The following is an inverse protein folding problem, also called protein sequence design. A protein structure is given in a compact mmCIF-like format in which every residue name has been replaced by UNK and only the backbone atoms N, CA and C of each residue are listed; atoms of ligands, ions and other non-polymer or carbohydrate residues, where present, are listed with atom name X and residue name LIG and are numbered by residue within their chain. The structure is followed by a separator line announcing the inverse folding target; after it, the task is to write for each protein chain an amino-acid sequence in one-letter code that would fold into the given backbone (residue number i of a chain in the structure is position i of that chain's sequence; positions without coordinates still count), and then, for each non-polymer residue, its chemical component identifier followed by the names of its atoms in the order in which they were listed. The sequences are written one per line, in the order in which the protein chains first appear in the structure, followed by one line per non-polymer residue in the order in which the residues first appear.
data_IF_956228336773
#
_entry.id   IF_956228336773
#
_cell.length_a   1.000
_cell.length_b   1.000
_cell.length_c   1.000
_cell.angle_alpha   90.00
_cell.angle_beta   90.00
_cell.angle_gamma   90.00
#
_symmetry.space_group_name_H-M   'P 1'
#
loop_
_entity.id
_entity.type
_entity.pdbx_description
1 polymer ?
#
# COMPACT_ATOMS: atom_id res chain seq x y z
N UNK A 1 8.06 -4.50 12.24
CA UNK A 1 8.34 -4.50 10.79
C UNK A 1 7.68 -4.18 9.62
N UNK A 2 8.20 -3.22 8.94
CA UNK A 2 7.18 -3.19 7.69
C UNK A 2 7.51 -4.00 6.65
N UNK A 3 6.50 -4.68 6.13
CA UNK A 3 7.09 -5.57 4.43
C UNK A 3 6.54 -5.01 3.28
N UNK A 4 7.19 -4.17 2.97
CA UNK A 4 6.93 -4.15 1.62
C UNK A 4 6.57 -4.97 -0.06
N UNK A 5 5.68 -4.96 -0.11
CA UNK A 5 5.31 -5.47 -1.40
C UNK A 5 5.51 -4.99 -2.77
N UNK A 6 5.30 -4.95 -4.24
CA UNK A 6 5.55 -4.69 -5.23
C UNK A 6 3.76 -4.64 -5.55
N UNK A 7 3.54 -3.44 -5.89
CA UNK A 7 1.97 -3.26 -6.96
C UNK A 7 2.48 -3.91 -8.48
N UNK A 8 1.81 -4.62 -8.82
CA UNK A 8 2.17 -4.43 -9.99
C UNK A 8 1.34 -4.04 -10.93
N UNK A 9 0.27 -3.24 -10.95
CA UNK A 9 -0.71 -2.43 -11.19
C UNK A 9 -0.64 -1.12 -11.29
N UNK A 10 -0.26 -0.53 -10.03
CA UNK A 10 -0.16 0.70 -9.47
C UNK A 10 1.33 1.20 -9.83
N UNK A 11 1.79 2.36 -10.62
CA UNK A 11 2.30 3.09 -11.13
C UNK A 11 2.53 4.44 -10.22
N UNK A 12 3.61 4.87 -9.91
CA UNK A 12 4.05 6.53 -9.30
C UNK A 12 3.95 7.49 -10.36
N UNK A 13 2.98 8.28 -9.95
CA UNK A 13 2.29 9.43 -11.01
C UNK A 13 3.55 10.24 -11.12
N UNK A 14 4.36 10.44 -10.38
CA UNK A 14 5.52 11.40 -10.76
C UNK A 14 6.99 10.75 -11.90
N UNK A 15 7.37 9.62 -12.05
CA UNK A 15 8.32 8.72 -12.73
C UNK A 15 7.39 7.29 -13.31
N UNK A 16 6.49 7.14 -13.54
CA UNK A 16 5.86 6.03 -13.76
C UNK A 16 6.50 4.76 -13.27
N UNK A 17 7.38 4.68 -12.74
CA UNK A 17 7.68 3.31 -11.83
C UNK A 17 6.69 2.70 -10.99
N UNK A 18 6.66 1.24 -10.91
CA UNK A 18 6.16 0.43 -9.90
C UNK A 18 5.75 1.16 -8.81
N UNK A 19 4.78 0.86 -7.83
CA UNK A 19 4.97 1.55 -6.52
C UNK A 19 5.08 -0.20 -5.76
N UNK A 20 5.60 0.71 -4.77
CA UNK A 20 5.22 -0.62 -3.78
C UNK A 20 5.04 -0.09 -2.22
N UNK A 21 4.22 -1.20 -1.57
CA UNK A 21 3.31 -1.10 -0.40
C UNK A 21 3.34 -1.57 0.25
N UNK A 22 3.12 -1.30 1.60
CA UNK A 22 3.77 -1.46 3.21
C UNK A 22 2.60 -1.60 4.31
N UNK A 23 2.42 -2.24 4.62
CA UNK A 23 1.46 -2.65 5.91
C UNK A 23 2.02 -2.19 7.35
N UNK A 24 1.94 -1.52 8.48
CA UNK A 24 2.26 -1.50 9.47
C UNK A 24 1.37 -1.50 10.55
N UNK A 25 1.62 -2.83 11.42
CA UNK A 25 0.37 -3.64 12.17
C UNK A 25 0.41 -2.31 13.62
N UNK A 26 -0.36 -1.74 13.66
CA UNK A 26 -0.72 -1.27 15.05
C UNK A 26 -1.83 -1.76 16.10
N UNK A 27 -1.60 -1.48 17.42
CA UNK A 27 -3.23 -2.02 18.10
C UNK A 27 -3.93 -2.05 17.95
N UNK A 28 -4.92 -1.33 16.79
CA UNK A 28 -6.40 -1.72 16.11
C UNK A 28 -6.36 -1.56 14.88
N UNK A 29 -5.09 -1.80 14.20
CA UNK A 29 -5.17 -1.35 13.19
C UNK A 29 -4.02 -1.76 12.38
N UNK A 30 -3.63 -1.61 10.93
CA UNK A 30 -2.84 -1.94 9.67
C UNK A 30 -2.66 -0.07 9.14
N UNK A 31 -1.44 0.37 8.73
CA UNK A 31 -1.20 1.47 8.40
C UNK A 31 -0.66 1.06 7.02
N UNK A 32 -1.27 1.79 6.28
CA UNK A 32 -0.96 1.07 4.49
C UNK A 32 -0.37 2.65 4.17
N UNK A 33 1.41 1.96 3.55
CA UNK A 33 1.63 3.22 3.16
C UNK A 33 2.76 2.74 1.55
N UNK A 34 2.47 4.20 0.85
CA UNK A 34 3.03 3.11 -0.94
C UNK A 34 4.32 4.61 -0.68
N UNK A 35 5.13 4.05 -1.44
CA UNK A 35 6.54 4.39 -1.81
C UNK A 35 6.65 3.82 -3.28
N UNK A 36 7.69 5.01 -3.88
CA UNK A 36 8.23 5.05 -5.32
C UNK A 36 8.93 3.61 -4.93
N UNK A 37 9.53 2.73 -5.90
CA UNK A 37 9.97 1.49 -5.85
C UNK A 37 11.69 2.16 -6.48
N UNK A 38 11.40 3.12 -7.13
CA UNK A 38 12.62 3.81 -8.09
C UNK A 38 13.15 4.66 -6.96
N UNK A 39 12.89 4.86 -6.11
CA UNK A 39 12.55 6.33 -4.47
C UNK A 39 13.01 7.44 -5.68
N UNK A 40 11.81 7.83 -6.61
CA UNK A 40 11.96 9.58 -7.23
C UNK A 40 11.80 10.36 -5.84
N UNK A 41 11.22 9.66 -4.76
CA UNK A 41 11.04 10.75 -3.37
C UNK A 41 9.72 10.52 -3.45
N UNK A 42 8.75 10.11 -4.33
CA UNK A 42 6.97 9.72 -3.55
C UNK A 42 6.83 8.75 -2.59
N UNK A 43 6.64 9.27 -1.51
CA UNK A 43 5.72 8.69 -0.59
C UNK A 43 4.47 9.19 0.02
N UNK A 44 3.25 8.27 0.04
CA UNK A 44 2.21 8.60 0.39
C UNK A 44 1.46 7.47 1.25
N UNK A 45 0.86 8.31 2.82
CA UNK A 45 0.22 7.57 3.59
C UNK A 45 -1.06 7.05 2.81
N UNK A 46 -1.62 6.41 2.15
CA UNK A 46 -2.54 5.90 1.73
C UNK A 46 -3.88 5.60 2.59
N UNK A 47 -3.33 5.03 3.62
CA UNK A 47 -4.94 4.90 4.52
C UNK A 47 -4.40 3.89 5.80
N UNK A 48 -5.63 3.42 6.66
CA UNK A 48 -5.43 2.24 7.49
C UNK A 48 -6.55 1.44 7.29
N UNK A 49 -6.71 0.03 7.40
CA UNK A 49 -7.13 -1.36 7.48
C UNK A 49 -7.58 -0.95 9.14
N UNK A 50 -9.07 -1.37 9.31
CA UNK A 50 -8.72 -1.22 10.71
C UNK A 50 -8.94 -2.95 11.68
N UNK A 51 -8.60 -3.52 12.30
CA UNK A 51 -9.18 -4.54 12.90
C UNK A 51 -10.01 -5.13 12.73
N UNK A 52 -11.37 -4.45 13.38
CA UNK A 52 -12.48 -4.47 13.01
C UNK A 52 -13.02 -4.41 11.62
N UNK A 53 -12.63 -4.47 10.61
CA UNK A 53 -13.12 -4.60 9.01
C UNK A 53 -12.64 -6.07 8.44
N UNK A 54 -11.23 -6.46 9.54
CA UNK A 54 -10.06 -7.72 8.94
C UNK A 54 -10.58 -8.87 9.18
N UNK A 55 -11.15 -10.06 9.15
CA UNK A 55 -10.87 -10.94 9.79
C UNK A 55 -9.63 -11.93 10.04
N UNK A 56 -9.12 -11.81 8.51
CA UNK A 56 -7.36 -12.18 8.63
C UNK A 56 -6.58 -11.61 8.05
N UNK A 57 -5.36 -11.72 8.62
CA UNK A 57 -3.95 -11.23 7.67
C UNK A 57 -4.19 -10.83 6.60
N UNK A 58 -4.30 -12.01 5.86
CA UNK A 58 -4.46 -12.11 4.62
C UNK A 58 -5.41 -10.57 3.82
N UNK A 59 -6.48 -10.51 4.38
CA UNK A 59 -7.53 -9.06 3.95
C UNK A 59 -7.06 -7.69 4.26
N UNK A 60 -5.85 -7.64 5.01
CA UNK A 60 -5.22 -6.50 4.87
C UNK A 60 -4.93 -6.62 4.12
N UNK A 61 -3.51 -7.33 3.19
CA UNK A 61 -2.71 -7.37 1.92
C UNK A 61 -3.44 -6.91 1.31
N UNK A 62 -4.84 -7.61 1.09
CA UNK A 62 -5.53 -7.73 -0.11
C UNK A 62 -6.27 -6.18 -0.20
N UNK A 63 -6.97 -5.69 1.29
CA UNK A 63 -7.25 -4.16 0.99
C UNK A 63 -6.29 -2.81 0.81
N UNK A 64 -5.09 -3.40 1.26
CA UNK A 64 -3.67 -2.29 1.19
C UNK A 64 -4.02 -2.13 0.00
N UNK A 65 -3.90 -3.66 -1.08
CA UNK A 65 -3.54 -3.55 -2.70
C UNK A 65 -4.35 -2.97 -3.30
N UNK A 66 -5.76 -3.26 -3.13
CA UNK A 66 -6.79 -2.13 -3.23
C UNK A 66 -6.74 -0.84 -3.46
N UNK A 67 -6.33 -0.14 -2.08
CA UNK A 67 -6.69 1.35 -2.10
C UNK A 67 -4.99 1.61 -3.40
N UNK A 68 -3.83 0.80 -3.77
CA UNK A 68 -3.26 1.15 -4.55
C UNK A 68 -3.90 1.50 -6.41
N UNK A 69 -4.64 1.16 -6.20
CA UNK A 69 -5.92 0.97 -7.83
C UNK A 69 -5.76 2.31 -8.29
N UNK A 70 -6.14 3.24 -7.10
CA UNK A 70 -6.56 4.55 -7.49
C UNK A 70 -5.50 5.12 -8.59
N UNK A 71 -4.21 4.41 -8.20
CA UNK A 71 -2.53 4.63 -9.07
C UNK A 71 -2.45 3.59 -9.81
N UNK A 72 -3.05 2.43 -10.16
CA UNK A 72 -3.35 1.71 -11.54
C UNK A 72 -3.51 2.57 -12.60
N UNK A 73 -3.15 2.62 -13.78
CA UNK A 73 -3.87 3.19 -14.85
C UNK A 73 -5.33 2.82 -15.36
N UNK A 74 -5.44 3.13 -16.28
CA UNK A 74 -6.74 2.98 -17.13
C UNK A 74 -6.68 1.70 -17.79
#
# INVERSE_FOLDING_TARGET
MITFKKHDTATCPDCGASLVYGTKEEASSWKVYYECNERCGWEQMTGRVLLADVDHRDDVDDRAREMGDQWSGP
#
